data_IF_499306468251
#
_entry.id   IF_499306468251
#
_cell.length_a   1.000
_cell.length_b   1.000
_cell.length_c   1.000
_cell.angle_alpha   90.00
_cell.angle_beta   90.00
_cell.angle_gamma   90.00
#
_symmetry.space_group_name_H-M   'P 1'
#
loop_
_entity.id
_entity.type
_entity.pdbx_description
1 polymer ?
#
# COMPACT_ATOMS: atom_id res chain seq x y z
N UNK A 1 32.89 6.69 12.34
CA UNK A 1 32.21 7.54 13.74
C UNK A 1 30.45 6.76 13.30
N UNK A 2 29.51 6.84 12.01
CA UNK A 2 28.62 6.58 11.75
C UNK A 2 27.91 5.03 12.46
N UNK A 3 28.63 3.98 12.75
CA UNK A 3 28.20 2.78 12.41
C UNK A 3 28.21 2.26 14.13
N UNK A 4 28.95 3.11 15.29
CA UNK A 4 29.41 2.95 16.16
C UNK A 4 28.20 3.43 17.39
N UNK A 5 27.34 4.92 16.60
CA UNK A 5 26.65 5.71 17.17
C UNK A 5 25.29 4.82 16.96
N UNK A 6 24.80 4.51 15.75
CA UNK A 6 23.75 3.75 15.43
C UNK A 6 23.53 2.52 16.44
N UNK A 7 24.83 1.62 16.41
CA UNK A 7 25.09 0.47 17.34
C UNK A 7 24.62 0.75 18.79
N UNK A 8 25.29 1.58 19.32
CA UNK A 8 24.75 2.51 20.70
C UNK A 8 23.21 2.55 20.88
N UNK A 9 22.80 3.71 19.80
CA UNK A 9 20.87 3.67 19.59
C UNK A 9 20.11 2.80 19.52
N UNK A 10 20.59 1.87 19.13
CA UNK A 10 19.43 -0.05 18.67
C UNK A 10 20.08 -0.14 20.13
N UNK A 11 21.05 -0.88 20.79
CA UNK A 11 21.09 -1.52 22.35
C UNK A 11 20.28 -0.48 23.45
N UNK A 12 20.60 0.73 23.40
CA UNK A 12 19.58 1.96 24.09
C UNK A 12 17.92 1.64 24.39
N UNK A 13 17.75 1.23 22.54
CA UNK A 13 15.89 1.64 22.67
C UNK A 13 15.72 0.13 23.03
N UNK A 14 16.25 -1.18 22.75
CA UNK A 14 16.64 -2.18 22.87
C UNK A 14 16.03 -2.28 24.15
N UNK A 15 17.00 -2.02 25.39
CA UNK A 15 16.88 -2.48 26.77
C UNK A 15 15.45 -1.21 27.46
N UNK A 16 15.23 -0.05 26.99
CA UNK A 16 13.94 0.45 27.38
C UNK A 16 12.81 -0.20 26.91
N UNK A 17 12.62 -0.50 25.96
CA UNK A 17 11.72 -1.67 25.22
C UNK A 17 11.34 -2.60 25.93
N UNK A 18 12.35 -3.72 26.68
CA UNK A 18 12.05 -4.65 27.00
C UNK A 18 11.72 -4.38 29.06
N UNK A 19 12.23 -3.27 29.64
CA UNK A 19 11.94 -2.54 30.71
C UNK A 19 10.59 -1.98 30.74
N UNK A 20 9.88 -1.71 29.51
CA UNK A 20 8.45 -1.61 29.95
C UNK A 20 7.70 -2.72 29.79
N UNK A 21 8.42 -4.28 29.17
CA UNK A 21 7.50 -5.28 28.91
C UNK A 21 8.06 -6.00 30.58
N UNK A 22 8.84 -5.96 31.47
CA UNK A 22 9.64 -6.61 32.71
C UNK A 22 8.00 -7.25 33.84
N UNK A 23 7.12 -6.84 33.86
CA UNK A 23 6.17 -6.99 34.91
C UNK A 23 5.20 -7.34 34.58
N UNK A 24 4.58 -7.68 33.37
CA UNK A 24 3.28 -7.63 32.42
C UNK A 24 3.65 -9.78 32.63
N UNK A 25 2.13 -9.95 32.41
CA UNK A 25 2.11 -11.65 32.40
C UNK A 25 1.76 -12.17 30.97
N UNK A 26 1.27 -11.06 29.93
CA UNK A 26 1.35 -11.19 28.83
C UNK A 26 2.98 -10.63 28.00
N UNK A 27 3.55 -11.52 26.90
CA UNK A 27 3.78 -11.37 26.30
C UNK A 27 3.75 -10.29 24.68
N UNK A 28 4.69 -9.75 24.62
CA UNK A 28 4.65 -8.65 22.95
C UNK A 28 3.51 -9.01 22.38
N UNK A 29 3.28 -10.25 21.91
CA UNK A 29 2.45 -10.95 20.51
C UNK A 29 1.02 -10.86 21.30
N UNK A 30 0.81 -11.41 22.61
CA UNK A 30 -0.37 -11.84 23.62
C UNK A 30 -0.74 -10.49 23.52
N UNK A 31 -0.45 -9.05 23.98
CA UNK A 31 -0.75 -7.61 23.75
C UNK A 31 -1.32 -7.25 22.72
N UNK A 32 -0.43 -7.60 21.80
CA UNK A 32 -0.89 -6.99 20.37
C UNK A 32 -2.41 -7.95 19.97
N UNK A 33 -2.50 -8.97 20.02
CA UNK A 33 -3.92 -9.46 19.63
C UNK A 33 -4.68 -9.65 20.48
N UNK A 34 -4.74 -9.57 21.71
CA UNK A 34 -5.64 -8.84 23.24
C UNK A 34 -6.31 -7.34 22.50
N UNK A 35 -5.56 -6.60 21.78
CA UNK A 35 -5.85 -5.58 21.83
C UNK A 35 -6.68 -5.26 20.37
N UNK A 36 -6.29 -5.94 19.80
CA UNK A 36 -6.72 -6.18 18.05
C UNK A 36 -8.30 -6.68 18.59
N UNK A 37 -8.17 -7.50 19.00
CA UNK A 37 -9.34 -8.14 19.81
C UNK A 37 -10.77 -7.30 20.18
N UNK A 38 -10.21 -6.16 21.68
CA UNK A 38 -10.48 -5.07 22.05
C UNK A 38 -11.17 -4.13 21.15
N UNK A 39 -10.09 -3.38 20.25
CA UNK A 39 -10.59 -2.60 19.39
C UNK A 39 -10.99 -2.30 18.01
N UNK A 40 -10.73 -3.47 17.57
CA UNK A 40 -11.10 -4.11 16.14
C UNK A 40 -12.72 -3.49 16.16
N UNK A 41 -13.22 -3.05 15.07
CA UNK A 41 -14.31 -2.35 14.68
C UNK A 41 -14.90 -3.08 12.99
N UNK A 42 -16.16 -3.29 12.81
CA UNK A 42 -16.39 -4.03 11.62
C UNK A 42 -16.15 -3.26 10.35
N UNK A 43 -15.35 -4.01 9.74
CA UNK A 43 -15.28 -3.36 7.86
C UNK A 43 -16.61 -3.30 7.24
N UNK A 44 -16.51 -1.93 6.76
CA UNK A 44 -17.83 -0.57 6.18
C UNK A 44 -18.04 -1.73 4.61
N UNK A 45 -18.81 -2.90 4.39
CA UNK A 45 -19.03 -3.17 2.91
C UNK A 45 -19.98 -2.93 2.34
N UNK A 46 -20.02 -2.33 1.15
CA UNK A 46 -21.01 -1.72 0.72
C UNK A 46 -21.85 -2.99 -0.59
N UNK A 47 -22.83 -3.51 0.00
CA UNK A 47 -23.36 -4.56 -0.75
C UNK A 47 -24.64 -4.31 -1.51
N UNK A 48 -25.02 -4.31 -2.84
CA UNK A 48 -26.04 -3.63 -3.62
C UNK A 48 -26.95 -5.03 -3.35
N UNK A 49 -28.33 -4.21 -2.84
CA UNK A 49 -29.60 -5.17 -3.03
C UNK A 49 -30.29 -5.77 -4.33
N UNK A 50 -30.14 -4.82 -5.45
CA UNK A 50 -30.55 -4.92 -6.50
C UNK A 50 -29.79 -6.02 -7.38
N UNK A 51 -30.53 -7.04 -8.32
CA UNK A 51 -29.56 -7.85 -8.69
C UNK A 51 -29.09 -7.52 -10.04
N UNK A 52 -29.30 -6.60 -10.79
CA UNK A 52 -28.58 -6.63 -11.72
C UNK A 52 -27.38 -5.13 -11.41
N UNK A 53 -27.71 -4.81 -10.04
CA UNK A 53 -26.54 -3.94 -9.72
C UNK A 53 -25.22 -4.62 -8.86
N UNK A 54 -25.48 -6.06 -8.10
CA UNK A 54 -25.21 -6.96 -7.79
C UNK A 54 -24.21 -7.77 -8.81
N UNK A 55 -25.00 -7.66 -9.98
CA UNK A 55 -23.94 -7.88 -11.14
C UNK A 55 -22.59 -7.73 -11.73
N UNK A 56 -23.42 -5.84 -11.78
CA UNK A 56 -21.90 -4.69 -11.93
C UNK A 56 -21.26 -4.98 -10.50
N UNK A 57 -21.53 -5.05 -9.29
CA UNK A 57 -20.70 -4.45 -8.16
C UNK A 57 -19.57 -6.05 -8.12
N UNK A 58 -19.75 -7.03 -8.63
CA UNK A 58 -19.57 -8.62 -8.93
C UNK A 58 -18.18 -8.36 -9.68
N UNK A 59 -18.60 -8.05 -10.59
CA UNK A 59 -17.57 -7.51 -11.95
C UNK A 59 -16.59 -6.77 -11.59
N UNK A 60 -16.89 -5.69 -10.78
CA UNK A 60 -15.95 -4.66 -10.33
C UNK A 60 -14.99 -5.20 -9.45
N UNK A 61 -15.56 -5.56 -8.21
CA UNK A 61 -14.67 -6.30 -7.29
C UNK A 61 -14.10 -7.63 -7.04
N UNK A 62 -13.71 -8.00 -8.83
CA UNK A 62 -13.42 -9.46 -9.38
C UNK A 62 -11.92 -9.11 -9.34
N UNK A 63 -10.69 -10.22 -8.71
CA UNK A 63 -9.51 -10.47 -8.89
C UNK A 63 -9.17 -9.79 -10.89
N UNK A 64 -10.02 -10.33 -11.69
CA UNK A 64 -9.86 -10.03 -13.37
C UNK A 64 -9.77 -8.65 -14.03
N UNK A 65 -10.72 -7.61 -12.76
CA UNK A 65 -10.92 -6.32 -12.95
C UNK A 65 -9.66 -5.32 -11.97
N UNK A 66 -9.34 -6.01 -10.84
CA UNK A 66 -7.92 -5.25 -10.51
C UNK A 66 -6.86 -5.85 -11.54
N UNK A 67 -6.41 -6.79 -12.27
CA UNK A 67 -5.65 -7.35 -12.84
C UNK A 67 -5.58 -5.83 -14.12
N UNK A 68 -6.77 -5.85 -14.45
CA UNK A 68 -6.69 -5.32 -16.21
C UNK A 68 -6.73 -3.74 -15.32
N UNK A 69 -7.42 -2.87 -14.49
CA UNK A 69 -6.65 -1.76 -14.32
C UNK A 69 -5.30 -1.58 -13.59
N UNK A 70 -4.76 -2.56 -13.03
CA UNK A 70 -3.37 -2.65 -13.16
C UNK A 70 -2.26 -2.72 -14.08
N UNK A 71 -2.76 -3.31 -14.97
CA UNK A 71 -2.18 -3.51 -16.69
C UNK A 71 -2.32 -1.88 -17.26
N UNK A 72 -3.63 -1.93 -17.37
CA UNK A 72 -3.82 -0.06 -17.90
C UNK A 72 -2.92 0.85 -17.10
N UNK A 73 -3.15 1.02 -15.84
CA UNK A 73 -1.81 2.15 -15.27
C UNK A 73 -0.74 1.76 -15.32
N UNK A 74 0.16 0.62 -15.70
CA UNK A 74 1.42 0.30 -16.23
C UNK A 74 1.37 0.52 -17.33
N UNK A 75 0.58 0.17 -18.41
CA UNK A 75 0.90 1.21 -19.94
C UNK A 75 1.01 2.29 -19.91
N UNK A 76 -0.04 3.02 -19.32
CA UNK A 76 -0.38 4.85 -19.31
C UNK A 76 1.45 4.88 -19.02
N UNK A 77 1.64 4.55 -17.79
CA UNK A 77 2.83 5.34 -17.11
C UNK A 77 4.23 4.83 -18.45
N UNK A 78 4.38 3.92 -18.72
CA UNK A 78 4.95 3.49 -20.17
C UNK A 78 4.99 4.25 -21.12
N UNK A 79 3.61 4.56 -21.56
CA UNK A 79 3.00 5.44 -23.09
C UNK A 79 4.04 6.56 -22.41
N UNK A 80 3.51 7.55 -21.78
CA UNK A 80 4.23 8.33 -20.82
C UNK A 80 5.97 8.50 -20.71
N UNK A 81 6.16 7.81 -20.29
CA UNK A 81 7.66 7.54 -20.43
C UNK A 81 8.24 7.92 -21.83
N UNK A 82 7.88 6.95 -22.89
CA UNK A 82 8.51 7.15 -23.90
C UNK A 82 7.70 8.55 -24.70
N UNK A 83 6.98 9.05 -24.17
CA UNK A 83 6.77 10.44 -24.82
C UNK A 83 7.79 11.43 -24.51
N UNK A 84 8.10 10.97 -22.76
CA UNK A 84 8.92 11.98 -22.17
C UNK A 84 10.49 11.84 -22.97
N UNK A 85 11.18 10.51 -23.68
CA UNK A 85 12.08 9.89 -24.08
C UNK A 85 12.12 10.07 -25.44
N UNK A 86 10.67 10.57 -26.02
CA UNK A 86 10.68 10.71 -27.66
C UNK A 86 10.55 12.49 -27.47
N UNK A 87 10.11 13.39 -26.41
CA UNK A 87 10.46 14.40 -26.75
C UNK A 87 11.55 15.17 -26.68
N UNK A 88 12.67 14.72 -26.15
CA UNK A 88 14.37 14.60 -26.20
C UNK A 88 14.80 14.36 -27.19
N UNK A 89 14.14 13.78 -28.37
CA UNK A 89 14.61 13.37 -29.79
C UNK A 89 14.11 14.45 -30.93
N UNK A 90 12.95 14.91 -30.73
CA UNK A 90 12.03 15.48 -31.76
C UNK A 90 12.00 16.43 -31.59
N UNK A 91 12.84 18.40 -31.61
CA UNK A 91 12.01 19.41 -31.60
C UNK A 91 11.35 20.03 -33.07
N UNK A 92 10.81 18.50 -34.00
CA UNK A 92 10.40 19.01 -35.33
C UNK A 92 8.75 18.31 -35.71
N UNK A 93 8.60 17.27 -34.86
CA UNK A 93 7.10 17.06 -35.29
C UNK A 93 5.79 17.55 -34.85
N UNK A 94 6.24 18.53 -33.67
CA UNK A 94 5.05 18.91 -33.12
C UNK A 94 3.74 19.90 -34.35
N UNK A 95 4.90 20.13 -35.23
CA UNK A 95 3.84 20.75 -36.30
C UNK A 95 2.65 20.42 -37.03
N UNK A 96 2.14 19.04 -36.91
CA UNK A 96 1.30 18.06 -37.85
C UNK A 96 0.44 17.96 -37.18
N UNK A 97 -0.18 18.31 -35.61
CA UNK A 97 -1.22 17.89 -35.07
C UNK A 97 -1.63 19.13 -33.94
N UNK A 98 -2.08 20.38 -34.69
CA UNK A 98 -3.03 21.12 -34.58
C UNK A 98 -4.03 21.78 -35.14
#
# INVERSE_FOLDING_TARGET
MMNIFVGFVIVTFQEQGEKEYKNCELDKNQRQCVEYALKAHPLRRYIPKNPYQYKFWYVVNSTGFEYIMFVLIMLNTLCLAVQVGRSSTRPIHKALVV
#
